data_IF_043075511178
#
_entry.id   IF_043075511178
#
_cell.length_a   1.000
_cell.length_b   1.000
_cell.length_c   1.000
_cell.angle_alpha   90.00
_cell.angle_beta   90.00
_cell.angle_gamma   90.00
#
_symmetry.space_group_name_H-M   'P 1'
#
loop_
_entity.id
_entity.type
_entity.pdbx_description
1 polymer ?
#
# COMPACT_ATOMS: atom_id res chain seq x y z
N UNK A 1 -4.79 -44.80 -25.28
CA UNK A 1 -4.65 -44.33 -23.90
C UNK A 1 -2.58 -44.04 -24.70
N UNK A 2 -2.28 -42.76 -25.03
CA UNK A 2 -1.02 -42.32 -25.09
C UNK A 2 -0.50 -41.91 -23.51
N UNK A 3 0.76 -42.54 -23.43
CA UNK A 3 1.49 -42.38 -22.02
C UNK A 3 2.29 -41.23 -22.23
N UNK A 4 1.38 -39.66 -21.17
CA UNK A 4 2.51 -38.50 -20.90
C UNK A 4 3.59 -39.57 -20.42
N UNK A 5 4.33 -39.60 -21.24
CA UNK A 5 6.14 -39.59 -20.51
C UNK A 5 6.47 -38.01 -19.65
N UNK A 6 5.65 -37.60 -18.62
CA UNK A 6 6.47 -36.53 -17.97
C UNK A 6 8.10 -36.71 -17.82
N UNK A 7 8.86 -36.65 -18.88
CA UNK A 7 10.06 -36.77 -18.09
C UNK A 7 10.81 -35.55 -17.41
N UNK A 8 10.64 -35.77 -16.35
CA UNK A 8 11.54 -34.58 -15.16
C UNK A 8 12.61 -35.03 -15.32
N UNK A 9 13.60 -34.02 -16.32
CA UNK A 9 14.86 -33.36 -16.90
C UNK A 9 15.00 -31.98 -16.34
N UNK A 10 15.96 -31.53 -16.54
CA UNK A 10 16.92 -29.94 -17.25
C UNK A 10 16.14 -28.94 -17.51
N UNK A 11 15.21 -29.72 -18.58
CA UNK A 11 14.54 -29.05 -19.55
C UNK A 11 12.64 -28.15 -18.92
N UNK A 12 12.59 -29.38 -17.81
CA UNK A 12 11.27 -28.93 -16.93
C UNK A 12 11.75 -27.90 -15.74
N UNK A 13 13.03 -27.31 -15.50
CA UNK A 13 13.13 -26.63 -14.61
C UNK A 13 13.32 -25.16 -15.32
N UNK A 14 12.40 -24.45 -15.11
CA UNK A 14 11.80 -23.04 -15.22
C UNK A 14 12.19 -22.04 -14.23
N UNK A 15 13.63 -21.19 -14.93
CA UNK A 15 13.32 -19.70 -13.96
C UNK A 15 12.40 -18.54 -14.37
N UNK A 16 11.93 -18.13 -13.36
CA UNK A 16 10.98 -17.11 -13.22
C UNK A 16 11.95 -16.18 -12.47
N UNK A 17 11.63 -14.72 -13.77
CA UNK A 17 12.55 -13.41 -13.62
C UNK A 17 11.06 -12.29 -13.45
N UNK A 18 11.77 -11.15 -12.59
CA UNK A 18 10.71 -9.57 -12.41
C UNK A 18 9.25 -10.44 -12.20
N UNK A 19 8.52 -9.41 -12.52
CA UNK A 19 7.36 -9.50 -12.46
C UNK A 19 6.73 -10.67 -12.81
N UNK A 20 6.79 -11.17 -14.34
CA UNK A 20 6.28 -12.91 -14.54
C UNK A 20 6.40 -13.68 -12.65
N UNK A 21 7.21 -14.43 -12.48
CA UNK A 21 7.19 -14.76 -10.73
C UNK A 21 5.91 -14.47 -10.26
N UNK A 22 5.83 -12.94 -10.17
CA UNK A 22 4.80 -12.61 -9.41
C UNK A 22 3.11 -13.43 -10.29
N UNK A 23 2.93 -12.95 -11.35
CA UNK A 23 1.60 -13.26 -12.33
C UNK A 23 1.77 -14.74 -12.53
N UNK A 24 2.56 -15.64 -12.22
CA UNK A 24 2.70 -17.52 -12.04
C UNK A 24 2.35 -18.11 -11.12
N UNK A 25 2.50 -17.06 -9.97
CA UNK A 25 2.32 -17.35 -8.64
C UNK A 25 2.54 -16.83 -8.09
N UNK A 26 0.88 -16.23 -7.73
CA UNK A 26 0.44 -14.50 -7.08
C UNK A 26 0.32 -15.04 -5.49
N UNK A 27 -0.11 -16.40 -4.93
CA UNK A 27 -0.40 -16.58 -4.19
C UNK A 27 1.09 -16.64 -2.75
N UNK A 28 1.73 -16.48 -3.76
CA UNK A 28 2.88 -16.45 -3.03
C UNK A 28 3.94 -14.75 -2.35
N UNK A 29 2.82 -14.29 -3.43
CA UNK A 29 3.06 -12.58 -2.60
C UNK A 29 2.23 -12.32 -1.99
N UNK A 30 0.60 -12.52 -2.09
CA UNK A 30 -0.29 -11.95 -1.49
C UNK A 30 -1.37 -12.61 -0.77
N UNK A 31 -0.58 -13.93 -0.65
CA UNK A 31 -1.40 -15.26 0.33
C UNK A 31 -2.42 -16.01 -0.74
N UNK A 32 -3.39 -15.17 -1.55
CA UNK A 32 -4.49 -15.94 -2.38
C UNK A 32 -4.56 -15.34 -3.67
N UNK A 33 -5.66 -15.42 -4.37
CA UNK A 33 -5.88 -14.91 -5.02
C UNK A 33 -7.93 -14.26 -5.15
N UNK A 34 -8.11 -14.87 -3.96
CA UNK A 34 -9.82 -14.87 -3.39
C UNK A 34 -9.92 -13.39 -3.27
N UNK A 35 -11.07 -12.48 -2.47
CA UNK A 35 -11.32 -11.60 -2.33
C UNK A 35 -10.31 -11.06 -0.79
N UNK A 36 -9.62 -11.85 -0.17
CA UNK A 36 -8.81 -11.42 0.69
C UNK A 36 -6.91 -11.12 -0.30
N UNK A 37 -6.96 -11.81 -0.77
CA UNK A 37 -5.89 -11.51 -2.24
C UNK A 37 -6.19 -9.87 -2.62
N UNK A 38 -7.14 -9.97 -3.21
CA UNK A 38 -7.59 -8.92 -3.84
C UNK A 38 -7.30 -7.53 -2.75
N UNK A 39 -8.19 -7.61 -1.49
CA UNK A 39 -7.62 -6.18 -0.32
C UNK A 39 -6.10 -6.01 0.15
N UNK A 40 -5.67 -7.47 0.08
CA UNK A 40 -3.89 -7.56 0.03
C UNK A 40 -3.15 -6.20 -0.97
N UNK A 41 -3.32 -6.08 -2.60
CA UNK A 41 -3.06 -4.87 -2.66
C UNK A 41 -3.23 -3.82 -2.40
N UNK A 42 -4.73 -3.53 -1.72
CA UNK A 42 -4.96 -1.79 -1.55
C UNK A 42 -3.85 -2.19 -0.20
N UNK A 43 -3.63 -3.17 0.69
CA UNK A 43 -2.85 -2.92 1.96
C UNK A 43 -1.68 -2.27 1.68
N UNK A 44 -0.90 -2.92 0.24
CA UNK A 44 0.67 -2.87 0.05
C UNK A 44 0.64 -0.92 0.09
N UNK A 45 -0.03 -0.60 -0.80
CA UNK A 45 -0.36 0.71 -0.99
C UNK A 45 -0.65 1.23 0.35
N UNK A 46 -1.53 1.03 0.63
CA UNK A 46 -1.99 1.84 1.94
C UNK A 46 -0.67 1.93 3.20
N UNK A 47 0.02 0.85 3.34
CA UNK A 47 1.00 0.66 4.34
C UNK A 47 2.21 1.72 3.62
N UNK A 48 2.40 1.55 2.42
CA UNK A 48 3.61 2.60 1.95
C UNK A 48 3.30 4.24 2.11
N UNK A 49 1.78 4.14 2.26
CA UNK A 49 1.54 5.64 2.38
C UNK A 49 1.19 6.09 4.50
N UNK A 50 1.35 4.78 5.33
CA UNK A 50 1.73 4.91 6.44
C UNK A 50 2.76 4.85 7.07
N UNK A 51 3.82 4.59 6.08
CA UNK A 51 4.89 4.62 6.54
C UNK A 51 5.87 5.95 6.27
N UNK A 52 5.68 6.55 5.16
CA UNK A 52 5.34 8.07 4.97
C UNK A 52 5.17 8.90 6.50
N UNK A 53 3.32 8.41 7.00
CA UNK A 53 3.04 9.41 8.26
C UNK A 53 3.88 8.45 9.49
N UNK A 54 4.25 7.29 9.29
CA UNK A 54 5.21 7.07 10.44
C UNK A 54 6.73 7.64 10.46
N UNK A 55 7.06 8.27 9.27
CA UNK A 55 8.18 9.01 9.64
C UNK A 55 8.16 10.69 9.69
N UNK A 56 6.91 10.60 9.86
CA UNK A 56 6.60 12.61 9.96
C UNK A 56 6.10 12.84 8.71
N UNK A 57 6.22 12.55 7.83
CA UNK A 57 6.30 13.49 6.64
C UNK A 57 4.90 13.37 5.96
N UNK A 58 3.92 12.74 5.95
CA UNK A 58 2.16 12.56 5.68
C UNK A 58 1.66 12.78 6.99
N UNK A 59 0.42 13.13 6.83
CA UNK A 59 -0.49 13.41 7.55
C UNK A 59 -1.78 13.41 7.26
N UNK A 60 -2.09 13.31 6.22
CA UNK A 60 -3.61 12.81 5.27
C UNK A 60 -2.90 11.74 4.50
N UNK A 61 -4.36 10.81 4.33
CA UNK A 61 -4.40 9.38 3.68
C UNK A 61 -5.40 9.73 2.43
N UNK A 62 -5.92 9.53 1.53
CA UNK A 62 -7.13 9.27 0.67
C UNK A 62 -7.08 8.05 0.13
N UNK A 63 -7.86 7.16 0.09
CA UNK A 63 -8.48 6.03 -0.32
C UNK A 63 -9.83 6.18 -0.86
N UNK A 64 -9.58 5.98 -2.13
CA UNK A 64 -11.38 5.97 -3.30
C UNK A 64 -11.26 4.67 -4.21
N UNK A 65 -12.36 3.68 -3.88
CA UNK A 65 -13.50 2.98 -4.72
C UNK A 65 -13.90 3.60 -5.54
N UNK A 66 -13.01 3.59 -7.19
CA UNK A 66 -13.87 4.04 -8.02
C UNK A 66 -15.28 3.15 -8.54
N UNK A 67 -15.82 3.83 -9.55
CA UNK A 67 -16.68 2.94 -10.16
C UNK A 67 -16.46 2.04 -11.05
N UNK A 68 -15.38 2.49 -11.45
CA UNK A 68 -14.70 0.68 -12.54
C UNK A 68 -14.37 -0.48 -11.98
N UNK A 69 -14.20 0.27 -10.34
CA UNK A 69 -13.60 -1.36 -9.40
C UNK A 69 -11.64 -0.85 -9.73
N UNK A 70 -11.11 0.36 -10.36
CA UNK A 70 -9.84 0.89 -9.38
C UNK A 70 -9.87 0.88 -8.13
N UNK A 71 -9.25 1.29 -7.79
CA UNK A 71 -8.44 1.63 -6.10
C UNK A 71 -7.29 2.78 -6.49
N UNK A 72 -7.76 4.29 -5.75
CA UNK A 72 -7.13 4.91 -5.51
C UNK A 72 -6.24 5.71 -4.04
N UNK A 73 -5.12 5.28 -3.95
CA UNK A 73 -4.24 5.66 -2.60
C UNK A 73 -3.49 6.48 -3.08
N UNK A 74 -3.83 7.69 -2.34
CA UNK A 74 -2.84 9.24 -2.43
C UNK A 74 -2.93 9.84 -0.93
N UNK A 75 -1.48 9.74 -0.73
CA UNK A 75 -0.83 10.65 0.55
C UNK A 75 -0.43 11.83 0.17
N UNK A 76 -0.31 12.69 1.24
CA UNK A 76 0.54 14.61 1.47
C UNK A 76 1.69 14.34 1.46
N UNK A 77 2.55 12.87 1.59
CA UNK A 77 3.76 13.04 1.74
C UNK A 77 4.92 13.36 1.34
N UNK A 78 6.39 13.20 1.67
CA UNK A 78 7.28 13.58 0.32
C UNK A 78 6.86 13.88 -1.02
N UNK A 79 6.42 13.09 -1.53
CA UNK A 79 6.81 11.86 -2.66
C UNK A 79 7.82 11.16 -2.89
N UNK A 80 7.36 10.26 -3.56
CA UNK A 80 8.49 9.52 -4.43
C UNK A 80 9.79 9.83 -5.04
N UNK A 81 10.75 9.17 -5.02
CA UNK A 81 12.21 9.91 -5.60
C UNK A 81 11.81 9.83 -7.03
N UNK A 82 11.95 10.75 -7.82
CA UNK A 82 11.70 11.28 -9.41
C UNK A 82 13.05 11.19 -10.38
N UNK A 83 13.91 10.62 -9.56
CA UNK A 83 15.65 10.66 -10.52
C UNK A 83 15.80 9.69 -11.43
N UNK A 84 16.85 9.77 -11.33
CA UNK A 84 17.24 8.60 -12.24
C UNK A 84 17.74 7.46 -11.07
N UNK A 85 17.71 6.39 -10.91
CA UNK A 85 18.29 5.38 -10.32
C UNK A 85 19.72 5.02 -10.90
N UNK A 86 20.77 4.61 -10.29
CA UNK A 86 21.88 3.79 -10.60
C UNK A 86 21.91 3.03 -11.85
N UNK A 87 20.90 2.25 -12.17
CA UNK A 87 20.62 2.10 -13.98
C UNK A 87 20.37 2.65 -14.61
N UNK A 88 20.23 3.64 -14.79
CA UNK A 88 19.61 4.51 -15.21
C UNK A 88 18.25 4.47 -15.66
N UNK A 89 17.59 3.85 -15.43
CA UNK A 89 15.92 4.12 -15.39
C UNK A 89 15.48 4.62 -14.47
N UNK A 90 14.57 5.54 -14.97
CA UNK A 90 13.67 5.99 -14.16
C UNK A 90 13.47 5.45 -12.21
N UNK A 91 13.76 6.34 -11.52
CA UNK A 91 13.37 6.09 -9.83
C UNK A 91 11.87 5.24 -10.14
N UNK A 92 10.80 5.87 -10.14
CA UNK A 92 9.49 6.02 -10.25
C UNK A 92 9.23 4.21 -10.83
N UNK A 93 10.18 4.02 -11.73
CA UNK A 93 9.71 3.56 -12.95
C UNK A 93 10.50 1.80 -11.79
N UNK A 94 11.37 2.28 -11.31
CA UNK A 94 12.23 0.74 -10.66
C UNK A 94 11.16 0.37 -9.60
N UNK A 95 10.48 1.18 -9.27
CA UNK A 95 9.65 0.51 -7.69
C UNK A 95 8.74 -0.12 -8.41
N UNK A 96 7.88 0.56 -9.38
CA UNK A 96 7.02 -0.19 -9.50
C UNK A 96 7.35 -1.93 -10.81
N UNK A 97 8.37 -1.44 -11.36
CA UNK A 97 9.09 -2.96 -12.23
C UNK A 97 9.73 -3.64 -11.51
N UNK A 98 10.56 -3.54 -10.57
CA UNK A 98 11.47 -4.52 -9.81
C UNK A 98 11.54 -4.90 -8.57
N UNK A 99 11.57 -6.45 -7.98
CA UNK A 99 11.46 -7.05 -7.12
C UNK A 99 12.40 -6.38 -6.10
N UNK A 100 12.13 -6.36 -5.30
CA UNK A 100 12.88 -6.03 -4.01
C UNK A 100 13.73 -4.55 -4.40
N UNK A 101 13.10 -3.61 -5.01
CA UNK A 101 13.13 -2.58 -5.34
C UNK A 101 12.54 -1.77 -4.28
N UNK A 102 13.41 -0.99 -2.77
CA UNK A 102 12.19 0.09 -2.11
C UNK A 102 13.71 0.56 -1.62
N UNK A 103 13.45 1.81 -1.21
CA UNK A 103 13.89 2.56 -0.01
C UNK A 103 14.18 2.18 1.59
N UNK A 104 13.80 0.97 1.98
CA UNK A 104 13.33 0.33 3.00
C UNK A 104 14.98 -0.69 3.61
N UNK A 105 15.66 -0.68 2.74
CA UNK A 105 16.67 -1.55 2.62
C UNK A 105 17.67 -1.19 3.08
N UNK A 106 17.63 0.44 3.75
CA UNK A 106 19.50 1.23 4.01
C UNK A 106 19.18 2.14 4.84
N UNK A 107 19.82 2.83 5.86
CA UNK A 107 19.77 3.30 6.82
C UNK A 107 19.56 4.92 6.26
N UNK A 108 18.80 4.87 5.17
CA UNK A 108 18.61 6.20 4.81
C UNK A 108 17.48 6.97 4.54
N UNK A 109 16.49 6.01 4.76
CA UNK A 109 15.12 6.88 4.03
C UNK A 109 13.62 6.21 5.10
N UNK A 110 14.05 5.57 5.63
CA UNK A 110 12.77 4.85 7.31
C UNK A 110 13.61 4.79 8.19
N UNK A 111 12.80 4.80 9.83
CA UNK A 111 13.78 4.39 11.00
C UNK A 111 12.80 3.47 11.17
N UNK A 112 11.27 3.70 10.93
CA UNK A 112 10.33 2.32 11.21
C UNK A 112 9.65 1.83 9.86
N UNK A 113 9.12 1.33 9.54
CA UNK A 113 7.96 0.89 8.14
C UNK A 113 7.62 -0.47 8.47
N UNK A 114 6.57 -0.55 8.30
CA UNK A 114 5.21 -1.94 8.18
C UNK A 114 5.47 -2.33 7.12
N UNK A 115 5.92 -2.09 6.14
CA UNK A 115 6.15 -3.13 5.04
C UNK A 115 7.97 -3.30 4.79
N UNK A 116 8.02 -4.58 5.24
CA UNK A 116 9.59 -4.87 4.99
C UNK A 116 10.21 -6.07 3.97
N UNK A 117 9.46 -5.79 3.08
CA UNK A 117 10.20 -6.63 2.00
C UNK A 117 10.38 -6.14 0.21
N UNK A 118 9.65 -4.74 1.13
CA UNK A 118 10.43 -4.04 -0.43
C UNK A 118 9.61 -4.50 -1.78
N UNK A 119 8.22 -4.82 -2.07
CA UNK A 119 7.79 -5.95 -3.52
C UNK A 119 6.83 -5.40 -3.52
N UNK A 120 5.79 -4.74 -2.73
CA UNK A 120 4.57 -4.35 -2.48
C UNK A 120 3.70 -3.22 -3.87
N UNK A 121 4.49 -2.57 -4.26
CA UNK A 121 4.41 -1.44 -5.25
C UNK A 121 4.31 -2.46 -6.41
N UNK A 122 5.44 -3.29 -6.74
CA UNK A 122 5.56 -4.06 -7.95
C UNK A 122 4.68 -5.11 -8.24
N UNK A 123 4.18 -5.61 -6.59
CA UNK A 123 3.23 -6.93 -6.51
C UNK A 123 2.01 -6.34 -7.20
N UNK A 124 1.38 -5.37 -6.46
CA UNK A 124 0.50 -4.49 -7.35
C UNK A 124 0.20 -4.45 -8.51
N UNK A 125 1.81 -3.98 -9.10
CA UNK A 125 1.25 -3.54 -10.35
C UNK A 125 1.56 -4.77 -11.58
N UNK A 126 2.19 -5.61 -10.99
CA UNK A 126 2.21 -6.81 -11.63
C UNK A 126 0.78 -7.77 -11.87
N UNK A 127 -0.18 -7.38 -11.06
CA UNK A 127 -1.24 -8.38 -10.72
C UNK A 127 -2.17 -7.08 -11.05
N UNK A 128 -2.18 -6.17 -11.43
CA UNK A 128 -2.73 -4.83 -11.91
C UNK A 128 -3.17 -5.35 -13.98
N UNK A 129 -4.15 -4.64 -14.57
CA UNK A 129 -4.74 -4.83 -15.50
C UNK A 129 -3.89 -3.30 -16.34
N UNK A 130 -3.98 -2.24 -15.11
CA UNK A 130 -3.38 -1.21 -15.57
C UNK A 130 -2.95 -0.12 -14.13
N UNK A 131 -1.97 0.06 -13.86
CA UNK A 131 -1.70 1.15 -12.95
C UNK A 131 -1.02 2.17 -13.32
N UNK A 132 -1.51 3.77 -12.65
CA UNK A 132 -0.52 4.78 -12.95
C UNK A 132 -0.78 5.84 -11.44
N UNK A 133 0.93 5.99 -10.96
CA UNK A 133 1.44 6.78 -10.23
C UNK A 133 1.98 7.86 -10.41
N UNK A 134 1.11 8.74 -9.67
CA UNK A 134 1.44 10.60 -9.71
C UNK A 134 2.10 11.14 -8.37
N UNK A 135 3.29 11.93 -8.53
CA UNK A 135 4.17 12.37 -7.60
C UNK A 135 4.17 13.79 -8.07
N UNK A 136 3.48 14.39 -6.87
CA UNK A 136 4.16 15.66 -6.69
C UNK A 136 5.08 16.12 -5.59
N UNK A 137 5.98 17.07 -6.53
CA UNK A 137 7.58 17.22 -5.60
C UNK A 137 8.17 18.35 -6.51
N UNK A 138 8.28 18.86 -5.34
CA UNK A 138 9.20 20.02 -5.93
C UNK A 138 8.88 20.94 -6.87
N UNK A 139 7.37 21.54 -6.75
CA UNK A 139 6.75 22.07 -7.75
C UNK A 139 6.23 21.30 -9.08
N UNK A 140 6.90 20.01 -9.01
CA UNK A 140 6.48 19.52 -10.62
C UNK A 140 5.64 17.90 -9.90
N UNK A 141 4.75 17.42 -11.11
CA UNK A 141 4.31 16.67 -11.31
C UNK A 141 4.93 15.20 -12.12
N UNK A 142 5.07 14.75 -11.97
CA UNK A 142 5.41 13.68 -12.45
C UNK A 142 4.55 12.18 -12.67
N UNK A 143 4.09 11.92 -13.53
CA UNK A 143 3.27 10.67 -14.27
C UNK A 143 3.95 9.67 -14.68
N UNK A 144 3.60 8.30 -14.16
CA UNK A 144 3.95 7.05 -15.10
C UNK A 144 2.79 6.26 -14.99
N UNK A 145 2.42 5.57 -16.26
CA UNK A 145 1.12 4.81 -16.57
C UNK A 145 2.09 3.19 -16.65
N UNK A 146 1.67 2.27 -16.08
CA UNK A 146 1.94 0.71 -16.65
C UNK A 146 0.53 0.07 -16.99
N UNK A 147 0.64 -1.08 -17.74
CA UNK A 147 0.05 -1.78 -18.58
C UNK A 147 -0.20 -3.17 -18.29
N UNK A 148 -0.84 -4.50 -18.24
CA UNK A 148 -0.69 -5.65 -18.49
C UNK A 148 0.14 -6.10 -18.09
N UNK A 149 -0.12 -6.26 -16.29
CA UNK A 149 0.90 -6.71 -15.49
C UNK A 149 2.23 -5.97 -15.22
N UNK A 150 2.74 -4.39 -15.65
CA UNK A 150 3.64 -4.09 -15.49
C UNK A 150 4.28 -3.27 -16.57
N UNK A 151 3.68 -3.56 -17.83
CA UNK A 151 4.91 -2.77 -18.99
C UNK A 151 4.73 -1.49 -18.64
N UNK A 152 5.53 -0.49 -18.79
CA UNK A 152 5.76 0.75 -19.00
C UNK A 152 5.01 1.70 -19.95
N UNK A 153 4.34 2.50 -20.27
CA UNK A 153 3.52 3.35 -21.04
C UNK A 153 4.88 4.27 -21.14
N UNK A 154 4.91 4.20 -22.43
CA UNK A 154 5.95 5.52 -22.30
C UNK A 154 7.08 5.82 -21.45
N UNK A 155 7.37 7.12 -21.38
CA UNK A 155 8.36 7.97 -20.47
C UNK A 155 7.90 8.23 -19.07
N UNK A 156 8.43 8.90 -17.97
CA UNK A 156 7.50 9.38 -16.96
C UNK A 156 7.59 11.22 -17.47
N UNK A 157 6.49 11.16 -17.48
CA UNK A 157 6.23 13.07 -18.13
C UNK A 157 6.21 13.73 -16.74
N UNK A 158 6.70 14.89 -16.97
CA UNK A 158 6.67 15.81 -16.09
C UNK A 158 6.41 17.60 -16.52
N UNK A 159 5.16 17.44 -15.55
CA UNK A 159 4.75 18.97 -15.83
C UNK A 159 4.80 19.77 -14.85
N UNK A 160 5.29 21.33 -14.62
CA UNK A 160 5.40 22.29 -13.85
C UNK A 160 3.57 22.46 -13.61
N UNK A 161 3.41 22.30 -11.76
CA UNK A 161 2.48 22.93 -11.16
C UNK A 161 2.39 23.62 -10.49
N UNK A 162 1.01 24.84 -10.13
CA UNK A 162 1.02 25.65 -9.13
C UNK A 162 0.37 25.05 -8.14
N UNK A 163 0.23 23.33 -8.00
CA UNK A 163 -0.07 22.53 -6.87
C UNK A 163 1.16 22.96 -6.18
N UNK A 164 0.37 23.06 -4.71
CA UNK A 164 1.17 23.29 -3.40
C UNK A 164 1.43 22.19 -2.49
N UNK A 165 2.40 21.85 -1.73
CA UNK A 165 2.71 20.70 -0.82
C UNK A 165 3.53 19.74 -1.85
N UNK A 166 3.61 18.38 -1.45
CA UNK A 166 4.17 16.98 -2.04
C UNK A 166 3.16 15.83 -1.88
N UNK A 167 3.34 14.96 -2.62
CA UNK A 167 2.67 13.44 -1.93
C UNK A 167 2.53 12.61 -3.42
N UNK A 168 2.30 11.85 -3.24
CA UNK A 168 2.23 10.12 -3.91
C UNK A 168 0.60 9.85 -4.25
N UNK A 169 -0.22 9.77 -5.48
CA UNK A 169 -1.17 8.71 -5.90
C UNK A 169 -0.65 7.78 -6.51
N UNK A 170 -1.53 6.59 -6.14
CA UNK A 170 -1.34 5.38 -6.73
C UNK A 170 -2.79 4.95 -7.31
N UNK A 171 -2.90 4.83 -8.24
CA UNK A 171 -4.51 4.50 -9.10
C UNK A 171 -4.04 2.77 -9.68
N UNK A 172 -4.70 2.05 -9.56
CA UNK A 172 -4.84 0.66 -10.33
C UNK A 172 -5.78 0.15 -10.45
N UNK A 173 -5.97 -0.67 -11.35
CA UNK A 173 -7.14 -1.55 -11.76
C UNK A 173 -6.85 -3.03 -11.57
N UNK A 174 -7.38 -3.87 -10.60
CA UNK A 174 -6.75 -5.37 -10.65
C UNK A 174 -7.21 -6.41 -11.42
N UNK A 175 -6.20 -6.88 -11.95
CA UNK A 175 -7.04 -8.12 -12.94
C UNK A 175 -7.76 -8.68 -12.95
N UNK A 176 -8.82 -9.09 -13.30
CA UNK A 176 -9.66 -9.79 -13.51
C UNK A 176 -9.35 -11.45 -14.12
N UNK A 177 -8.25 -11.57 -14.59
CA UNK A 177 -7.93 -12.78 -14.79
C UNK A 177 -7.31 -13.77 -13.69
N UNK A 178 -6.68 -12.56 -12.67
CA UNK A 178 -5.54 -13.23 -11.47
C UNK A 178 -7.09 -13.65 -10.66
N UNK A 179 -7.72 -12.28 -10.46
CA UNK A 179 -7.95 -12.65 -8.73
C UNK A 179 -9.85 -13.19 -9.58
N UNK A 180 -10.38 -14.20 -8.21
CA UNK A 180 -11.36 -14.41 -8.65
C UNK A 180 -12.68 -13.83 -8.55
N UNK A 181 -12.30 -12.27 -8.14
CA UNK A 181 -13.47 -11.20 -7.75
C UNK A 181 -12.64 -10.15 -7.71
N UNK A 182 -12.84 -8.81 -8.67
CA UNK A 182 -12.60 -7.33 -8.37
C UNK A 182 -13.23 -6.48 -7.27
N UNK A 183 -14.57 -7.09 -6.85
CA UNK A 183 -14.90 -6.50 -5.55
C UNK A 183 -14.48 -5.85 -5.22
N UNK A 184 -14.04 -4.69 -4.40
CA UNK A 184 -14.19 -4.33 -3.10
C UNK A 184 -14.99 -4.18 -1.89
N UNK A 185 -14.62 -4.63 -0.96
CA UNK A 185 -15.49 -4.48 0.27
C UNK A 185 -14.81 -3.51 0.95
N UNK A 186 -16.23 -2.39 1.16
CA UNK A 186 -16.39 -1.12 1.54
C UNK A 186 -15.76 -1.51 3.07
N UNK A 187 -16.33 -2.18 4.05
CA UNK A 187 -15.98 -2.46 5.42
C UNK A 187 -14.69 -3.14 5.72
N UNK A 188 -14.36 -3.98 4.74
CA UNK A 188 -13.38 -4.57 5.04
C UNK A 188 -11.98 -3.90 4.63
N UNK A 189 -11.90 -2.68 4.07
CA UNK A 189 -10.82 -1.37 3.63
C UNK A 189 -11.21 -0.29 4.92
N UNK A 190 -12.45 -0.07 5.17
CA UNK A 190 -12.41 0.77 6.33
C UNK A 190 -12.12 0.04 8.05
N UNK A 191 -12.58 -1.58 8.32
CA UNK A 191 -11.69 -1.63 9.19
C UNK A 191 -9.89 -1.61 9.23
N UNK A 192 -9.22 -1.66 8.22
CA UNK A 192 -7.88 -2.01 8.07
C UNK A 192 -7.63 -0.46 7.86
N UNK A 193 -8.15 0.50 7.35
CA UNK A 193 -7.71 2.01 7.28
C UNK A 193 -7.94 2.50 9.12
N UNK A 194 -9.25 1.90 9.82
CA UNK A 194 -9.63 2.44 11.51
C UNK A 194 -8.29 1.60 12.10
N UNK A 195 -8.13 0.86 11.63
CA UNK A 195 -6.80 0.29 12.83
C UNK A 195 -5.23 0.82 12.42
N UNK A 196 -5.33 1.39 11.01
CA UNK A 196 -4.38 2.25 10.99
C UNK A 196 -4.16 3.19 11.39
N UNK A 197 -5.22 4.18 11.33
CA UNK A 197 -5.86 5.60 12.11
C UNK A 197 -5.43 5.62 13.54
N UNK A 198 -5.71 4.02 14.42
CA UNK A 198 -5.74 4.73 15.62
C UNK A 198 -3.86 4.33 16.42
N UNK A 199 -3.21 3.17 15.23
CA UNK A 199 -1.93 3.14 15.56
C UNK A 199 -0.78 4.76 15.60
N UNK A 200 -1.56 5.88 14.95
CA UNK A 200 -0.70 6.80 13.97
C UNK A 200 -1.37 8.52 14.71
N UNK A 201 -1.16 8.34 16.19
CA UNK A 201 -1.99 9.87 16.42
C UNK A 201 -1.65 11.09 15.50
N UNK A 202 -2.77 11.56 15.55
CA UNK A 202 -3.16 12.66 14.37
C UNK A 202 -2.90 12.30 12.90
N UNK A 203 -2.77 11.35 12.53
CA UNK A 203 -2.88 10.90 11.25
C UNK A 203 -4.57 10.81 10.55
N UNK A 204 -4.71 11.30 9.80
CA UNK A 204 -6.54 11.58 9.19
C UNK A 204 -6.45 10.36 7.88
N UNK A 205 -7.20 9.66 7.59
CA UNK A 205 -7.84 8.47 6.92
C UNK A 205 -8.98 8.98 6.28
N UNK A 206 -9.25 9.13 4.66
CA UNK A 206 -10.26 9.29 4.00
C UNK A 206 -10.49 7.90 3.37
N UNK A 207 -11.64 7.29 3.66
CA UNK A 207 -12.00 6.39 2.72
C UNK A 207 -13.19 6.91 2.06
N UNK A 208 -13.15 6.83 0.19
CA UNK A 208 -14.19 7.01 -0.57
C UNK A 208 -14.76 6.14 -1.00
N UNK A 209 -16.08 5.26 -1.53
CA UNK A 209 -16.82 4.40 -2.50
C UNK A 209 -17.28 5.54 -3.44
N UNK A 210 -16.90 5.62 -4.52
CA UNK A 210 -17.97 6.61 -5.35
C UNK A 210 -18.94 5.29 -6.30
N UNK A 211 -19.03 3.87 -5.94
CA UNK A 211 -20.04 3.36 -6.33
C UNK A 211 -21.53 3.99 -5.23
N UNK A 212 -21.32 3.61 -4.36
CA UNK A 212 -22.37 4.21 -3.41
C UNK A 212 -22.22 5.54 -2.91
N UNK A 213 -21.26 6.36 -3.06
CA UNK A 213 -21.39 7.50 -2.64
C UNK A 213 -21.34 8.23 -0.99
N UNK A 214 -20.44 6.77 -0.65
CA UNK A 214 -20.80 6.79 0.98
C UNK A 214 -18.73 7.66 1.46
N UNK A 215 -18.38 8.25 2.15
CA UNK A 215 -17.41 8.30 2.52
C UNK A 215 -17.20 8.12 4.37
N UNK A 216 -16.06 7.96 4.90
CA UNK A 216 -15.72 7.80 6.46
C UNK A 216 -14.34 8.86 6.64
N UNK A 217 -13.94 9.37 7.48
CA UNK A 217 -13.08 9.74 8.24
C UNK A 217 -12.32 9.08 9.17
N UNK A 218 -11.03 8.38 9.10
CA UNK A 218 -10.90 8.14 10.33
C UNK A 218 -9.65 8.80 10.76
N UNK A 219 -9.80 9.69 12.45
CA UNK A 219 -8.84 10.23 12.71
C UNK A 219 -9.15 10.07 13.99
N UNK A 220 -7.97 9.86 15.15
CA UNK A 220 -7.53 9.43 16.23
C UNK A 220 -6.49 10.13 16.94
N UNK A 221 -6.66 11.39 18.41
CA UNK A 221 -5.59 12.03 18.77
C UNK A 221 -5.00 11.16 19.62
N UNK A 222 -5.77 10.32 20.36
CA UNK A 222 -4.79 9.66 21.44
C UNK A 222 -4.30 8.46 21.26
N UNK A 223 -4.69 7.86 20.23
CA UNK A 223 -4.04 6.30 18.99
C UNK A 223 -4.60 5.51 20.04
N UNK A 224 -3.38 4.62 20.07
CA UNK A 224 -4.32 3.36 21.05
C UNK A 224 -5.06 3.41 22.41
N UNK A 225 -5.06 4.71 22.79
CA UNK A 225 -5.51 5.31 23.89
C UNK A 225 -7.41 4.99 23.37
N UNK A 226 -7.45 5.49 22.09
CA UNK A 226 -9.27 5.85 21.62
C UNK A 226 -9.12 4.35 21.25
N UNK A 227 -8.49 3.56 20.45
CA UNK A 227 -8.30 2.14 20.23
C UNK A 227 -9.57 1.23 21.25
N UNK A 228 -8.38 1.29 22.44
CA UNK A 228 -9.27 0.76 23.88
C UNK A 228 -10.48 1.22 24.29
N UNK A 229 -10.89 2.33 23.99
CA UNK A 229 -11.99 2.68 24.10
C UNK A 229 -13.52 2.15 22.87
N UNK A 230 -12.81 2.04 21.86
CA UNK A 230 -13.72 1.68 20.92
C UNK A 230 -14.11 0.36 21.13
N UNK A 231 -13.13 -0.22 21.21
CA UNK A 231 -13.22 -2.45 21.96
C UNK A 231 -14.34 -1.93 22.79
N UNK A 232 -14.07 -0.99 23.78
CA UNK A 232 -14.96 -1.10 24.86
C UNK A 232 -16.75 0.15 24.74
N UNK A 233 -17.00 0.33 23.82
CA UNK A 233 -17.74 1.30 23.86
C UNK A 233 -19.54 0.52 23.93
N UNK A 234 -19.47 -0.37 23.51
CA UNK A 234 -20.25 -1.90 23.81
C UNK A 234 -20.57 -2.14 25.53
N UNK A 235 -19.56 -2.33 26.06
CA UNK A 235 -19.07 -2.83 27.25
C UNK A 235 -19.24 -2.30 28.70
N UNK A 236 -19.60 -2.49 29.54
CA UNK A 236 -19.15 -2.08 31.00
C UNK A 236 -17.84 -2.25 31.51
N UNK A 237 -17.61 -0.94 31.55
CA UNK A 237 -16.19 -1.13 31.66
C UNK A 237 -15.89 -0.71 33.35
N UNK A 238 -14.76 -1.93 33.99
CA UNK A 238 -14.97 -1.32 35.53
C UNK A 238 -13.44 -0.56 35.85
N UNK A 239 -12.86 0.08 34.63
CA UNK A 239 -11.92 1.21 35.39
C UNK A 239 -11.61 2.03 34.03
N UNK A 240 -11.07 3.04 33.98
CA UNK A 240 -10.73 4.05 32.92
C UNK A 240 -9.57 3.45 32.27
N UNK A 241 -9.63 3.92 31.21
CA UNK A 241 -8.24 3.40 30.53
C UNK A 241 -6.98 3.90 30.89
N UNK A 242 -6.12 2.49 31.11
CA UNK A 242 -4.63 3.34 31.57
C UNK A 242 -3.75 3.03 30.06
N UNK A 243 -3.07 4.00 30.18
CA UNK A 243 -1.62 4.19 29.02
C UNK A 243 -0.74 4.95 29.39
N UNK A 244 0.30 4.03 28.85
CA UNK A 244 1.65 5.21 28.84
C UNK A 244 2.37 4.60 27.93
N UNK A 245 3.21 5.27 27.51
CA UNK A 245 4.42 5.38 26.32
C UNK A 245 6.03 5.43 26.84
N UNK A 246 6.99 4.76 26.84
CA UNK A 246 7.97 4.96 27.43
C UNK A 246 9.09 4.67 26.08
N UNK A 247 10.51 5.02 26.18
CA UNK A 247 11.68 4.65 25.20
C UNK A 247 12.35 4.71 25.96
N UNK A 248 13.38 3.24 25.78
CA UNK A 248 14.19 2.65 26.29
C UNK A 248 15.20 1.85 25.02
N UNK A 249 16.74 2.47 24.93
CA UNK A 249 17.78 2.01 24.51
C UNK A 249 17.07 2.11 23.28
N UNK A 250 16.74 3.22 22.46
CA UNK A 250 15.65 3.22 20.88
C UNK A 250 14.25 2.47 20.89
N UNK A 251 14.16 1.47 21.95
CA UNK A 251 13.09 0.89 21.72
C UNK A 251 11.72 1.86 21.98
N UNK A 252 10.78 2.29 20.98
CA UNK A 252 10.12 3.13 21.27
C UNK A 252 8.32 1.99 21.82
N UNK A 253 7.48 2.58 22.52
CA UNK A 253 7.01 1.41 23.44
C UNK A 253 5.54 1.98 24.04
N UNK A 254 4.07 1.68 23.04
CA UNK A 254 3.30 2.15 24.18
C UNK A 254 2.48 1.16 24.08
N UNK A 255 1.32 1.64 25.37
CA UNK A 255 0.92 0.47 25.99
C UNK A 255 -0.68 1.03 26.84
N UNK A 256 -1.81 0.55 26.24
CA UNK A 256 -3.10 0.87 26.88
C UNK A 256 -4.02 -0.54 26.97
N UNK A 257 -4.63 -0.58 28.21
CA UNK A 257 -5.67 -1.08 28.83
C UNK A 257 -6.56 -0.89 29.20
N UNK A 258 -7.91 -1.41 29.60
CA UNK A 258 -8.85 -1.06 30.07
C UNK A 258 -9.65 -2.61 30.39
N UNK A 259 -10.31 -2.45 31.69
CA UNK A 259 -10.88 -3.45 32.67
C UNK A 259 -12.33 -3.88 31.96
N UNK A 260 -13.14 -4.81 31.42
CA UNK A 260 -14.39 -4.94 31.12
C UNK A 260 -14.75 -5.96 31.63
#
# INVERSE_FOLDING_TARGET
MSKVTNQYNDDAIQVLEGLEAVRKRPGMYIGSTDHRGLHHLAYEIVDNAVDEALSGYATKIEVTIHKDQSLTVKDNGRGMPTGKHASGIPTIQVIFTVLHAGGKFGQGGYKTSGGLHGVGASVVNALSDWLTVEVLRDGTLYKQSFKNGGEPVGTVKKEKTSRRGSGTSVTFLPSDKTFSTTNWSYETLAERLRESAFLLKGLTIVLTDERTSESETFHYEEGIRDFIQYLNEEKDTLSPVVDFDSTVDGVETEFAFQYN
#
